data_IF_189243981745
#
_entry.id   IF_189243981745
#
_cell.length_a   1.000
_cell.length_b   1.000
_cell.length_c   1.000
_cell.angle_alpha   90.00
_cell.angle_beta   90.00
_cell.angle_gamma   90.00
#
_symmetry.space_group_name_H-M   'P 1'
#
loop_
_entity.id
_entity.type
_entity.pdbx_description
1 polymer ?
#
# COMPACT_ATOMS: atom_id res chain seq x y z
N UNK A 1 2.91 -42.16 -22.23
CA UNK A 1 3.19 -43.38 -21.28
C UNK A 1 2.30 -43.54 -20.51
N UNK A 2 1.13 -44.82 -20.77
CA UNK A 2 0.24 -44.87 -19.71
C UNK A 2 0.71 -45.31 -18.46
N UNK A 3 0.44 -44.66 -17.41
CA UNK A 3 0.99 -44.36 -16.20
C UNK A 3 -0.40 -45.91 -15.46
N UNK A 4 0.03 -46.81 -15.54
CA UNK A 4 -1.02 -47.87 -14.22
C UNK A 4 -0.95 -47.87 -13.01
N UNK A 5 -1.48 -47.44 -12.34
CA UNK A 5 -1.57 -47.04 -10.88
C UNK A 5 -2.12 -48.37 -9.64
N UNK A 6 -2.73 -49.03 -10.53
CA UNK A 6 -2.86 -50.55 -9.62
C UNK A 6 -1.66 -51.13 -9.51
N UNK A 7 -0.70 -51.32 -10.37
CA UNK A 7 0.55 -51.87 -10.67
C UNK A 7 1.41 -50.78 -9.54
N UNK A 8 1.52 -49.70 -9.71
CA UNK A 8 2.02 -48.70 -8.53
C UNK A 8 2.07 -49.43 -6.87
N UNK A 9 0.57 -48.88 -6.84
CA UNK A 9 -0.18 -49.17 -5.56
C UNK A 9 0.24 -50.54 -5.01
N UNK A 10 0.60 -51.46 -5.96
CA UNK A 10 0.89 -52.77 -5.70
C UNK A 10 1.78 -53.07 -4.83
N UNK A 11 2.70 -52.59 -5.85
CA UNK A 11 4.43 -52.37 -5.70
C UNK A 11 4.57 -51.37 -4.30
N UNK A 12 4.08 -50.39 -3.77
CA UNK A 12 4.17 -49.71 -2.92
C UNK A 12 3.51 -50.38 -1.33
N UNK A 13 2.54 -51.43 -1.79
CA UNK A 13 2.03 -52.26 -0.45
C UNK A 13 3.58 -53.23 0.31
N UNK A 14 3.95 -53.90 -1.13
CA UNK A 14 4.75 -54.67 -0.62
C UNK A 14 5.84 -54.58 0.16
N UNK A 15 6.00 -55.41 1.19
CA UNK A 15 6.49 -55.71 2.31
C UNK A 15 6.33 -54.67 3.30
N UNK A 16 5.49 -53.62 3.33
CA UNK A 16 5.00 -52.78 4.33
C UNK A 16 3.89 -53.44 5.39
N UNK A 17 3.72 -52.65 6.50
CA UNK A 17 2.87 -53.85 7.49
C UNK A 17 1.25 -52.98 7.55
N UNK A 18 0.12 -53.95 8.08
CA UNK A 18 -0.97 -53.95 7.21
C UNK A 18 -1.45 -52.64 7.40
N UNK A 19 -1.38 -51.99 8.67
CA UNK A 19 -1.36 -50.55 8.66
C UNK A 19 -1.10 -49.86 7.23
N UNK A 20 -0.06 -49.80 7.36
CA UNK A 20 0.48 -48.60 6.22
C UNK A 20 0.01 -49.00 4.21
N UNK A 21 -0.42 -50.29 4.55
CA UNK A 21 -1.43 -50.89 2.70
C UNK A 21 -2.21 -50.32 3.00
N UNK A 22 -3.40 -50.46 4.25
CA UNK A 22 -4.82 -49.78 4.30
C UNK A 22 -4.95 -48.31 4.23
N UNK A 23 -3.82 -47.20 4.77
CA UNK A 23 -3.47 -46.23 4.96
C UNK A 23 -3.22 -45.99 3.42
N UNK A 24 -2.32 -46.28 2.51
CA UNK A 24 -2.34 -46.58 1.22
C UNK A 24 -3.09 -46.78 -0.21
N UNK A 25 -4.52 -47.91 0.65
CA UNK A 25 -5.73 -48.08 -0.44
C UNK A 25 -6.63 -46.71 0.11
N UNK A 26 -6.31 -45.88 1.40
CA UNK A 26 -7.36 -45.31 1.27
C UNK A 26 -6.94 -43.62 0.75
N UNK A 27 -5.77 -43.72 1.17
CA UNK A 27 -5.41 -42.77 0.38
C UNK A 27 -5.18 -42.67 -1.38
N UNK A 28 -4.97 -43.77 -2.36
CA UNK A 28 -5.58 -44.20 -3.57
C UNK A 28 -7.11 -43.74 -3.88
N UNK A 29 -7.55 -44.38 -2.58
CA UNK A 29 -9.06 -43.77 -2.84
C UNK A 29 -9.25 -42.63 -2.89
N UNK A 30 -9.06 -41.57 -2.15
CA UNK A 30 -9.11 -40.48 -2.03
C UNK A 30 -8.38 -39.58 -3.69
N UNK A 31 -7.14 -40.08 -3.83
CA UNK A 31 -6.50 -39.59 -4.94
C UNK A 31 -7.21 -39.56 -6.44
N UNK A 32 -7.83 -40.86 -6.25
CA UNK A 32 -8.77 -41.12 -7.67
C UNK A 32 -9.92 -40.34 -7.52
N UNK A 33 -10.90 -39.89 -6.84
CA UNK A 33 -11.89 -39.02 -6.58
C UNK A 33 -11.58 -37.54 -6.70
N UNK A 34 -9.91 -37.29 -6.23
CA UNK A 34 -9.57 -35.96 -6.38
C UNK A 34 -8.91 -35.67 -8.10
N UNK A 35 -8.65 -36.50 -8.59
CA UNK A 35 -8.64 -36.55 -10.04
C UNK A 35 -9.78 -36.58 -11.03
N UNK A 36 -11.02 -37.55 -10.54
CA UNK A 36 -12.09 -36.94 -11.31
C UNK A 36 -12.58 -35.80 -10.94
N UNK A 37 -12.66 -35.03 -10.30
CA UNK A 37 -12.95 -33.88 -10.53
C UNK A 37 -12.56 -32.57 -10.67
N UNK A 38 -11.85 -33.14 -11.64
CA UNK A 38 -10.69 -32.55 -12.68
C UNK A 38 -9.59 -31.00 -12.02
N UNK A 39 -9.53 -31.38 -10.39
CA UNK A 39 -8.51 -30.67 -9.54
C UNK A 39 -7.09 -31.28 -10.10
N UNK A 40 -6.08 -30.33 -10.12
CA UNK A 40 -4.63 -30.09 -10.47
C UNK A 40 -3.51 -30.14 -9.43
N UNK A 41 -3.82 -29.55 -8.33
CA UNK A 41 -3.25 -29.53 -7.22
C UNK A 41 -3.06 -30.80 -6.12
N UNK A 42 -1.60 -31.54 -6.94
CA UNK A 42 -1.45 -32.49 -5.92
C UNK A 42 -0.04 -32.40 -5.44
N UNK A 43 -0.40 -30.90 -4.87
CA UNK A 43 0.73 -30.35 -3.59
C UNK A 43 0.82 -31.35 -2.20
N UNK A 44 2.12 -32.03 -1.76
CA UNK A 44 1.79 -32.88 -0.74
C UNK A 44 1.20 -31.44 0.22
N UNK A 45 1.13 -30.53 0.37
CA UNK A 45 0.08 -29.23 1.75
C UNK A 45 -1.49 -29.78 1.22
N UNK A 46 -1.46 -29.35 -0.09
CA UNK A 46 -3.18 -29.93 -0.52
C UNK A 46 -3.70 -31.24 -0.46
N UNK A 47 -2.76 -32.27 -0.41
CA UNK A 47 -3.18 -33.85 -0.64
C UNK A 47 -2.88 -34.05 1.16
N UNK A 48 -2.27 -33.33 1.67
CA UNK A 48 -2.39 -33.49 3.29
C UNK A 48 -3.75 -32.81 3.62
N UNK A 49 -3.91 -31.96 3.30
CA UNK A 49 -5.52 -31.44 4.06
C UNK A 49 -6.48 -32.31 3.40
N UNK A 50 -7.00 -32.64 2.07
CA UNK A 50 -8.07 -33.18 1.37
C UNK A 50 -8.02 -34.90 1.89
N UNK A 51 -6.86 -35.45 2.42
CA UNK A 51 -6.83 -36.62 2.44
C UNK A 51 -6.70 -36.57 4.02
N UNK A 52 -6.45 -35.94 5.29
CA UNK A 52 -6.89 -35.87 6.41
C UNK A 52 -8.38 -35.56 6.84
N UNK A 53 -9.21 -34.50 6.21
CA UNK A 53 -10.24 -34.68 6.06
C UNK A 53 -11.40 -35.64 5.77
N UNK A 54 -10.58 -36.55 4.93
CA UNK A 54 -11.67 -37.85 4.98
C UNK A 54 -10.86 -39.08 5.37
N UNK A 55 -9.98 -38.99 6.62
CA UNK A 55 -9.20 -39.58 7.47
C UNK A 55 -8.53 -40.47 6.98
N UNK A 56 -7.48 -40.21 5.86
CA UNK A 56 -6.71 -40.49 5.49
C UNK A 56 -4.89 -39.83 6.03
N UNK A 57 -3.99 -39.79 5.80
CA UNK A 57 -3.14 -39.96 6.14
C UNK A 57 -2.75 -38.68 6.14
N UNK A 58 -2.57 -37.80 6.91
CA UNK A 58 -2.24 -36.11 7.21
C UNK A 58 -1.24 -35.86 6.64
N UNK A 59 -0.70 -34.67 6.15
CA UNK A 59 -0.17 -33.52 6.15
C UNK A 59 1.47 -34.34 6.87
N UNK A 60 1.50 -34.20 8.18
CA UNK A 60 2.65 -34.88 9.11
C UNK A 60 3.35 -36.00 8.16
N UNK A 61 1.98 -37.07 8.00
CA UNK A 61 2.42 -38.43 7.68
C UNK A 61 2.77 -38.24 6.22
N UNK A 62 2.93 -37.35 5.07
CA UNK A 62 2.65 -37.05 3.76
C UNK A 62 4.26 -36.54 3.88
N UNK A 63 4.98 -35.43 4.23
CA UNK A 63 5.93 -34.96 4.49
C UNK A 63 7.28 -35.14 5.02
N UNK A 64 6.91 -36.36 5.77
CA UNK A 64 7.86 -37.16 6.51
C UNK A 64 8.75 -38.35 5.68
N UNK A 65 10.11 -38.15 6.05
CA UNK A 65 11.06 -38.63 5.01
C UNK A 65 10.59 -39.83 4.90
N UNK A 66 10.82 -41.11 6.15
CA UNK A 66 10.41 -42.35 6.48
C UNK A 66 8.96 -42.65 5.51
N UNK A 67 8.31 -41.90 5.11
CA UNK A 67 6.97 -42.13 4.19
C UNK A 67 7.22 -41.91 3.11
N UNK A 68 8.16 -42.23 2.32
CA UNK A 68 8.43 -41.51 0.75
C UNK A 68 7.37 -42.56 0.18
N UNK A 69 6.86 -43.31 0.50
CA UNK A 69 5.70 -44.72 -0.43
C UNK A 69 5.15 -43.89 -0.47
N UNK A 70 4.29 -42.74 0.37
CA UNK A 70 2.88 -42.04 0.09
C UNK A 70 3.18 -40.93 -0.87
N UNK A 71 4.34 -39.67 -0.92
CA UNK A 71 4.80 -39.03 -1.86
C UNK A 71 4.96 -39.70 -3.62
N UNK A 72 5.64 -41.11 -3.58
CA UNK A 72 5.34 -41.71 -4.72
C UNK A 72 4.04 -42.16 -5.57
N UNK A 73 3.07 -42.20 -4.14
CA UNK A 73 1.28 -42.48 -5.00
C UNK A 73 1.51 -41.33 -5.26
N UNK A 74 1.31 -39.95 -4.53
CA UNK A 74 0.70 -38.95 -5.22
C UNK A 74 1.86 -38.60 -6.48
N UNK A 75 2.86 -38.91 -6.27
CA UNK A 75 3.44 -38.53 -7.74
C UNK A 75 2.91 -39.34 -9.34
N UNK A 76 2.62 -40.37 -8.86
CA UNK A 76 2.12 -41.29 -9.89
C UNK A 76 0.57 -40.69 -10.20
N UNK A 77 0.35 -39.86 -9.46
CA UNK A 77 -1.45 -39.57 -9.87
C UNK A 77 -1.40 -38.37 -10.46
N UNK A 78 -0.52 -37.42 -9.71
CA UNK A 78 0.20 -36.33 -10.86
C UNK A 78 0.53 -36.86 -11.79
N UNK A 79 1.41 -37.65 -12.06
CA UNK A 79 1.77 -37.79 -13.71
C UNK A 79 0.59 -38.60 -14.58
N UNK A 80 -0.45 -38.89 -14.02
CA UNK A 80 -1.50 -39.83 -14.85
C UNK A 80 -2.94 -38.41 -14.83
N UNK A 81 -2.61 -37.50 -14.03
CA UNK A 81 -3.36 -36.37 -14.33
C UNK A 81 -2.32 -35.23 -15.00
N UNK A 82 -1.40 -35.43 -15.97
CA UNK A 82 -0.62 -34.29 -16.78
C UNK A 82 -0.57 -32.92 -15.66
N UNK A 83 -0.44 -33.16 -14.67
CA UNK A 83 0.34 -32.14 -13.29
C UNK A 83 1.28 -32.65 -13.19
N UNK A 84 1.71 -31.90 -12.02
CA UNK A 84 3.39 -31.94 -11.05
C UNK A 84 2.57 -31.86 -9.64
N UNK A 85 3.36 -32.38 -8.92
CA UNK A 85 3.28 -32.31 -7.42
C UNK A 85 3.53 -30.90 -6.56
N UNK A 86 4.18 -29.83 -7.60
CA UNK A 86 4.47 -28.53 -7.23
C UNK A 86 3.00 -27.88 -7.31
N UNK A 87 2.54 -27.08 -6.46
CA UNK A 87 1.75 -26.17 -6.40
C UNK A 87 1.69 -25.14 -7.68
N UNK A 88 0.15 -25.35 -8.35
CA UNK A 88 0.09 -24.66 -9.54
C UNK A 88 0.01 -23.28 -9.75
N UNK A 89 0.78 -22.85 -9.94
CA UNK A 89 1.23 -21.35 -10.50
C UNK A 89 -0.50 -20.55 -9.99
N UNK A 90 -0.73 -19.53 -9.41
CA UNK A 90 -1.73 -19.06 -9.03
C UNK A 90 -1.97 -18.28 -10.21
N UNK A 91 -3.45 -18.16 -10.63
CA UNK A 91 -3.48 -17.20 -11.90
C UNK A 91 -3.09 -15.62 -11.93
N UNK A 92 -2.73 -14.92 -10.47
CA UNK A 92 -2.18 -13.59 -10.30
C UNK A 92 -0.71 -13.65 -10.06
N UNK A 93 -0.12 -15.29 -10.23
CA UNK A 93 1.06 -15.04 -9.56
C UNK A 93 2.22 -14.17 -11.24
N UNK A 94 3.06 -13.19 -11.01
CA UNK A 94 4.14 -12.98 -11.26
C UNK A 94 4.68 -13.82 -12.22
N UNK A 95 4.72 -15.63 -11.88
CA UNK A 95 5.19 -16.29 -12.22
C UNK A 95 4.40 -16.96 -13.74
N UNK A 96 3.31 -16.68 -13.89
CA UNK A 96 2.64 -16.48 -14.67
C UNK A 96 2.48 -15.33 -15.45
N UNK A 97 3.82 -14.13 -15.30
CA UNK A 97 3.96 -13.35 -16.60
C UNK A 97 4.39 -13.89 -17.67
N UNK A 98 3.36 -13.11 -19.03
CA UNK A 98 3.72 -13.27 -20.29
C UNK A 98 5.34 -13.85 -20.39
N UNK A 99 5.78 -14.59 -21.14
CA UNK A 99 7.07 -14.40 -21.14
C UNK A 99 7.62 -13.31 -21.42
N UNK A 100 8.96 -13.04 -21.36
CA UNK A 100 9.28 -12.01 -21.45
C UNK A 100 9.74 -11.48 -22.89
N UNK A 101 9.58 -10.30 -23.37
CA UNK A 101 9.30 -9.96 -24.66
C UNK A 101 9.86 -10.14 -25.79
N UNK A 102 10.98 -10.52 -25.31
CA UNK A 102 12.63 -10.76 -25.83
C UNK A 102 12.34 -12.81 -26.17
N UNK A 103 11.71 -13.14 -24.90
CA UNK A 103 11.24 -15.11 -25.01
C UNK A 103 10.62 -15.17 -26.56
N UNK A 104 9.32 -13.98 -26.39
CA UNK A 104 8.64 -14.41 -27.32
C UNK A 104 8.99 -13.95 -29.33
N UNK A 105 9.94 -13.33 -28.76
CA UNK A 105 10.67 -12.93 -30.45
C UNK A 105 11.13 -14.50 -30.82
N UNK A 106 11.99 -15.28 -29.54
CA UNK A 106 12.63 -16.46 -30.24
C UNK A 106 11.61 -17.54 -30.80
N UNK A 107 10.07 -17.07 -30.55
CA UNK A 107 9.10 -18.12 -31.42
C UNK A 107 8.96 -17.84 -32.66
N UNK A 108 9.10 -16.32 -33.00
CA UNK A 108 9.51 -16.46 -34.22
C UNK A 108 10.02 -16.50 -35.48
N UNK A 109 9.74 -17.54 -36.49
CA UNK A 109 11.17 -17.95 -37.13
C UNK A 109 11.63 -17.35 -38.27
N UNK A 110 10.30 -16.64 -38.88
CA UNK A 110 10.82 -15.74 -39.57
C UNK A 110 11.90 -14.26 -38.94
N UNK A 111 13.06 -13.99 -39.39
CA UNK A 111 13.98 -12.94 -38.92
C UNK A 111 13.73 -11.87 -39.30
N UNK A 112 12.86 -11.60 -40.23
CA UNK A 112 12.27 -9.97 -40.64
C UNK A 112 11.43 -9.97 -39.89
N UNK A 113 10.07 -10.47 -39.35
CA UNK A 113 8.77 -10.20 -39.13
C UNK A 113 9.81 -10.17 -37.44
N UNK A 114 10.37 -11.01 -36.78
CA UNK A 114 11.38 -11.15 -35.61
C UNK A 114 11.82 -9.68 -35.10
N UNK A 115 12.18 -9.15 -36.39
CA UNK A 115 13.24 -7.60 -36.56
C UNK A 115 11.93 -6.52 -36.02
N UNK A 116 10.82 -6.73 -37.00
CA UNK A 116 9.54 -5.96 -36.87
C UNK A 116 9.36 -5.27 -35.40
N UNK A 117 8.83 -6.78 -34.70
CA UNK A 117 8.41 -7.20 -33.42
C UNK A 117 9.51 -6.56 -32.36
N UNK A 118 10.57 -7.09 -32.64
CA UNK A 118 11.84 -6.55 -31.53
C UNK A 118 11.65 -4.72 -31.53
N UNK A 119 11.55 -4.09 -32.38
CA UNK A 119 11.55 -2.85 -33.13
C UNK A 119 10.22 -1.91 -32.11
N UNK A 120 9.16 -2.82 -32.23
CA UNK A 120 8.10 -2.64 -31.70
C UNK A 120 7.76 -2.23 -30.65
N UNK A 121 8.80 -3.76 -29.82
CA UNK A 121 8.75 -4.04 -28.10
C UNK A 121 10.11 -2.76 -28.10
N UNK A 122 10.76 -2.14 -28.39
CA UNK A 122 11.73 -1.43 -27.96
C UNK A 122 11.40 0.06 -28.03
N UNK A 123 9.98 0.71 -29.26
CA UNK A 123 9.40 1.79 -28.96
C UNK A 123 8.73 1.75 -27.49
N UNK A 124 7.43 0.50 -27.45
CA UNK A 124 6.55 0.46 -26.48
C UNK A 124 7.70 0.32 -24.90
N UNK A 125 8.66 0.08 -24.88
CA UNK A 125 9.35 0.36 -23.75
C UNK A 125 9.65 1.39 -23.50
N UNK A 126 10.67 2.25 -24.50
CA UNK A 126 10.73 3.65 -24.54
C UNK A 126 10.06 4.26 -23.82
N UNK A 127 8.42 4.46 -24.73
CA UNK A 127 7.13 5.01 -24.40
C UNK A 127 7.18 4.86 -22.95
N UNK A 128 6.99 3.02 -22.05
CA UNK A 128 6.57 3.31 -21.05
C UNK A 128 7.42 3.93 -19.89
N UNK A 129 8.76 4.23 -20.36
CA UNK A 129 9.76 4.87 -19.93
C UNK A 129 9.50 6.19 -19.51
N UNK A 130 8.83 6.72 -20.90
CA UNK A 130 8.47 8.10 -20.54
C UNK A 130 7.61 8.42 -19.85
N UNK A 131 6.36 7.61 -20.29
CA UNK A 131 5.12 7.98 -19.09
C UNK A 131 5.88 7.89 -17.73
N UNK A 132 6.29 6.78 -17.57
CA UNK A 132 6.72 6.59 -15.91
C UNK A 132 7.54 7.86 -15.66
N UNK A 133 8.25 8.19 -16.28
CA UNK A 133 8.80 9.76 -15.67
C UNK A 133 7.76 10.76 -15.83
N UNK A 134 7.53 10.96 -16.33
CA UNK A 134 6.24 12.23 -16.53
C UNK A 134 5.28 11.71 -15.59
N UNK A 135 4.35 10.17 -14.90
CA UNK A 135 4.15 10.08 -14.00
C UNK A 135 4.81 10.44 -12.55
N UNK A 136 6.07 10.61 -12.20
CA UNK A 136 6.90 10.91 -11.63
C UNK A 136 7.15 12.65 -11.37
N UNK A 137 6.97 12.78 -12.31
CA UNK A 137 7.44 14.61 -12.60
C UNK A 137 5.78 14.88 -12.68
N UNK A 138 4.85 14.46 -12.74
CA UNK A 138 3.36 14.87 -12.49
C UNK A 138 2.86 14.97 -10.82
N UNK A 139 3.13 14.02 -10.10
CA UNK A 139 3.28 14.13 -8.36
C UNK A 139 4.19 14.62 -7.94
N UNK A 140 4.16 16.38 -7.88
CA UNK A 140 5.08 17.04 -6.96
C UNK A 140 4.41 16.99 -5.82
N UNK A 141 4.57 16.16 -4.93
CA UNK A 141 3.71 16.26 -3.29
C UNK A 141 5.07 17.33 -2.63
N UNK A 142 4.37 18.51 -2.57
CA UNK A 142 4.99 19.84 -1.83
C UNK A 142 4.44 19.81 -0.73
N UNK A 143 5.24 19.47 0.73
CA UNK A 143 4.52 19.58 1.88
C UNK A 143 4.22 20.90 2.42
N UNK A 144 3.11 21.60 2.35
CA UNK A 144 2.86 22.80 3.08
C UNK A 144 2.37 22.45 4.45
N UNK A 145 2.98 21.94 5.21
CA UNK A 145 3.10 21.85 6.34
C UNK A 145 4.20 23.06 6.86
N UNK A 146 3.42 23.98 7.36
CA UNK A 146 4.66 24.92 8.10
C UNK A 146 5.66 24.37 8.65
N UNK A 147 7.03 24.72 8.16
CA UNK A 147 7.88 23.98 8.92
C UNK A 147 8.15 24.14 10.38
N UNK A 148 8.01 23.65 11.13
CA UNK A 148 8.53 23.97 12.77
C UNK A 148 9.77 23.71 13.17
N UNK A 149 10.40 25.01 12.39
CA UNK A 149 12.03 25.38 13.07
C UNK A 149 11.42 24.76 14.47
N UNK A 150 12.33 23.92 14.45
CA UNK A 150 12.94 23.18 15.79
C UNK A 150 13.89 24.06 16.12
N UNK A 151 13.93 25.13 16.89
CA UNK A 151 14.82 26.37 17.01
C UNK A 151 16.13 24.81 18.07
N UNK A 152 16.58 24.32 16.90
CA UNK A 152 18.08 23.59 17.53
C UNK A 152 18.83 24.99 17.85
N UNK A 153 18.86 25.50 18.64
CA UNK A 153 19.82 26.13 19.27
C UNK A 153 21.09 27.42 18.90
N UNK A 154 20.31 27.85 18.89
CA UNK A 154 21.66 29.52 18.94
C UNK A 154 22.31 29.44 17.87
N UNK A 155 21.65 30.13 16.52
CA UNK A 155 23.15 31.16 15.76
C UNK A 155 22.12 32.12 15.42
N UNK A 156 22.42 33.80 16.07
CA UNK A 156 21.11 34.63 15.85
C UNK A 156 21.02 35.05 14.38
N UNK A 157 20.43 34.75 13.32
CA UNK A 157 19.93 35.07 12.43
C UNK A 157 18.75 36.26 12.54
N UNK A 158 19.49 37.12 12.16
CA UNK A 158 18.65 38.28 12.23
C UNK A 158 17.51 38.14 11.25
N UNK A 159 16.46 37.93 11.36
CA UNK A 159 15.53 37.71 10.40
C UNK A 159 15.05 39.05 10.27
N UNK A 160 15.30 39.66 9.57
CA UNK A 160 14.74 41.22 9.17
C UNK A 160 13.55 40.93 8.66
N UNK A 161 12.60 40.86 9.32
CA UNK A 161 11.17 41.26 8.90
C UNK A 161 10.60 42.54 8.54
N UNK A 162 10.26 42.49 7.39
CA UNK A 162 9.64 44.17 6.71
C UNK A 162 9.77 44.48 7.94
N UNK A 163 9.47 45.88 8.28
CA UNK A 163 8.79 46.89 9.04
C UNK A 163 7.30 46.99 9.13
N UNK A 164 6.33 46.64 9.88
CA UNK A 164 4.86 46.95 9.46
C UNK A 164 4.95 48.34 8.67
N UNK A 165 5.85 49.04 9.02
CA UNK A 165 5.64 50.77 8.49
C UNK A 165 5.90 50.88 6.78
N UNK A 166 4.43 51.35 6.36
CA UNK A 166 4.17 51.27 5.29
C UNK A 166 3.07 49.91 4.32
N UNK A 167 2.61 49.33 5.63
CA UNK A 167 1.83 48.68 4.91
C UNK A 167 0.13 49.43 4.50
N UNK A 168 -0.02 50.39 5.71
CA UNK A 168 -0.73 50.31 5.63
C UNK A 168 -1.10 51.91 5.39
N UNK A 169 -1.84 52.30 4.21
CA UNK A 169 -2.32 53.79 4.02
C UNK A 169 -2.84 54.62 5.46
N UNK A 170 -2.27 56.11 4.88
CA UNK A 170 -2.43 56.94 5.58
C UNK A 170 -3.81 57.29 6.10
N UNK A 171 -5.46 56.74 5.25
CA UNK A 171 -6.43 56.64 5.10
C UNK A 171 -6.84 55.17 6.49
N UNK A 172 -6.21 54.10 6.34
CA UNK A 172 -6.26 53.06 7.12
C UNK A 172 -5.97 53.10 8.26
N UNK A 173 -4.93 53.59 8.55
CA UNK A 173 -4.05 53.79 9.58
C UNK A 173 -5.23 55.18 10.29
N UNK A 174 -5.72 56.39 10.16
CA UNK A 174 -7.25 57.23 10.32
C UNK A 174 -8.06 55.75 10.95
N UNK A 175 -8.62 55.57 10.44
CA UNK A 175 -9.49 54.39 10.27
C UNK A 175 -9.19 53.50 11.40
N UNK A 176 -8.07 53.16 11.81
CA UNK A 176 -7.84 51.80 13.43
C UNK A 176 -7.85 53.18 14.28
N UNK A 177 -7.59 54.27 14.01
CA UNK A 177 -7.05 55.11 15.06
C UNK A 177 -8.70 55.50 15.54
N UNK A 178 -9.32 55.48 14.76
CA UNK A 178 -10.97 56.21 15.47
C UNK A 178 -11.73 54.94 15.62
N UNK A 179 -11.05 53.64 15.76
CA UNK A 179 -12.07 52.55 16.17
C UNK A 179 -11.74 52.61 17.68
N UNK A 180 -10.29 53.26 18.02
CA UNK A 180 -10.18 52.92 19.23
C UNK A 180 -10.25 54.44 19.93
N UNK A 181 -10.49 55.22 19.25
CA UNK A 181 -10.57 56.75 19.66
C UNK A 181 -11.69 56.93 21.15
N UNK A 182 -11.18 58.20 22.04
CA UNK A 182 -12.35 57.78 22.81
C UNK A 182 -13.77 58.89 22.43
N UNK A 183 -13.56 59.41 21.26
CA UNK A 183 -14.94 59.59 20.36
C UNK A 183 -15.40 58.79 19.86
N UNK A 184 -14.95 57.64 19.02
CA UNK A 184 -15.73 57.08 18.91
C UNK A 184 -16.22 55.61 20.35
N UNK A 185 -15.30 55.51 21.20
CA UNK A 185 -16.01 55.10 22.28
C UNK A 185 -16.92 55.75 22.93
N UNK A 186 -17.14 56.97 22.96
CA UNK A 186 -18.44 57.77 23.57
C UNK A 186 -19.21 57.85 22.82
N UNK A 187 -19.01 57.91 21.34
CA UNK A 187 -20.70 57.96 20.32
C UNK A 187 -21.06 56.81 20.45
N UNK A 188 -20.46 55.74 21.15
CA UNK A 188 -21.46 54.10 21.01
C UNK A 188 -21.60 53.63 22.34
N UNK A 189 -21.61 54.55 23.29
CA UNK A 189 -21.47 54.10 24.75
C UNK A 189 -20.21 52.97 25.47
N UNK A 190 -19.28 53.05 24.43
CA UNK A 190 -18.36 52.13 24.73
C UNK A 190 -17.58 52.33 25.86
N UNK A 191 -17.01 51.14 26.24
CA UNK A 191 -15.72 51.44 27.44
C UNK A 191 -14.17 50.34 27.25
N UNK A 192 -13.40 51.23 27.29
CA UNK A 192 -11.92 50.51 26.93
C UNK A 192 -11.45 50.07 28.14
N UNK A 193 -11.18 48.72 28.84
CA UNK A 193 -10.51 48.22 29.69
C UNK A 193 -8.82 48.78 29.69
N UNK A 194 -8.42 48.15 30.80
CA UNK A 194 -6.69 48.36 30.76
C UNK A 194 -6.31 47.45 29.92
N UNK A 195 -6.76 45.66 30.06
CA UNK A 195 -6.85 44.79 29.08
C UNK A 195 -6.78 44.94 27.58
N UNK A 196 -7.09 46.02 26.68
CA UNK A 196 -7.44 46.65 25.74
C UNK A 196 -9.47 45.95 25.43
N UNK A 197 -9.91 45.57 26.47
CA UNK A 197 -11.12 45.00 26.08
C UNK A 197 -11.93 45.96 25.65
N UNK A 198 -13.12 46.25 24.73
CA UNK A 198 -13.74 46.92 24.51
C UNK A 198 -15.20 46.77 24.99
N UNK A 199 -16.15 47.49 25.77
CA UNK A 199 -17.37 46.53 26.36
C UNK A 199 -18.55 47.87 26.14
N UNK A 200 -19.79 47.31 25.87
CA UNK A 200 -20.95 48.23 26.06
C UNK A 200 -21.02 48.98 27.76
N UNK A 201 -21.12 50.12 27.81
CA UNK A 201 -21.71 50.62 28.99
C UNK A 201 -22.99 50.10 30.15
N UNK A 202 -24.04 50.01 28.90
CA UNK A 202 -25.27 49.95 29.70
C UNK A 202 -25.23 48.30 30.03
N UNK A 203 -24.87 47.64 28.64
CA UNK A 203 -25.18 45.83 29.10
C UNK A 203 -24.18 45.45 29.44
N UNK A 204 -22.79 45.94 29.65
CA UNK A 204 -21.96 45.23 30.32
C UNK A 204 -21.35 43.97 28.91
N UNK A 205 -21.56 44.04 28.10
CA UNK A 205 -21.58 42.71 26.71
C UNK A 205 -20.24 43.38 25.97
N UNK A 206 -19.31 42.44 25.94
CA UNK A 206 -18.31 42.33 25.54
C UNK A 206 -18.46 42.28 23.73
N UNK A 207 -18.01 43.37 23.57
CA UNK A 207 -17.64 43.84 22.21
C UNK A 207 -16.70 43.39 21.40
N UNK A 208 -15.34 44.34 21.79
CA UNK A 208 -14.08 43.67 21.22
C UNK A 208 -13.55 42.35 22.82
N UNK A 209 -12.97 41.52 22.23
CA UNK A 209 -11.83 40.68 22.99
C UNK A 209 -10.59 41.85 23.85
N UNK A 210 -10.08 40.92 24.95
CA UNK A 210 -9.10 41.38 26.23
C UNK A 210 -8.15 41.36 24.17
N UNK A 211 -7.41 42.47 24.24
CA UNK A 211 -5.91 42.95 23.29
C UNK A 211 -6.30 43.60 22.46
N UNK A 212 -7.60 43.80 22.04
CA UNK A 212 -8.27 44.77 20.94
C UNK A 212 -7.48 45.94 20.41
N UNK A 213 -7.59 47.36 21.41
CA UNK A 213 -7.45 48.32 21.80
C UNK A 213 -5.71 48.50 21.96
N UNK A 214 -5.62 47.72 22.73
CA UNK A 214 -4.09 47.64 23.15
C UNK A 214 -2.91 47.50 21.85
N UNK A 215 -3.70 46.05 21.07
CA UNK A 215 -2.96 45.78 19.67
C UNK A 215 -3.19 46.57 18.69
N UNK A 216 -4.12 47.14 18.28
CA UNK A 216 -4.29 48.65 17.63
C UNK A 216 -3.18 49.41 17.94
N UNK A 217 -3.20 49.92 19.57
CA UNK A 217 -2.18 50.74 19.28
C UNK A 217 -0.82 50.57 19.56
N UNK A 218 -0.45 49.63 19.41
CA UNK A 218 0.84 48.92 19.07
C UNK A 218 0.81 48.97 17.95
N UNK A 219 -0.28 48.69 16.70
CA UNK A 219 0.11 48.39 15.43
C UNK A 219 0.31 50.23 14.86
N UNK A 220 -0.19 50.73 15.23
CA UNK A 220 0.11 52.44 14.87
C UNK A 220 0.97 53.06 15.20
N UNK A 221 1.90 52.40 16.16
CA UNK A 221 2.87 52.94 16.81
C UNK A 221 2.85 53.84 18.08
N UNK A 222 1.76 53.96 18.29
CA UNK A 222 1.33 54.44 19.89
C UNK A 222 1.94 53.81 21.20
N UNK A 223 2.87 53.80 21.93
CA UNK A 223 3.45 52.83 22.73
C UNK A 223 3.53 53.85 23.67
N UNK A 224 1.91 53.45 24.78
CA UNK A 224 2.41 53.88 25.87
C UNK A 224 3.57 53.65 26.89
N UNK A 225 4.30 54.65 27.07
CA UNK A 225 5.48 54.75 27.81
C UNK A 225 4.91 54.41 29.63
#
# INVERSE_FOLDING_TARGET
MDINIDVILADLKDGKVPRTQKNLDKLNDILKAYAESDQRDFSITQMGRVSAAEGGPGYEALRATKNEHYRKLIEAWAAKSKTTTKKPLLATSRARSIPQDNKLLERIPDPAVRALFGQIIAERNRYRKEVNLLKQHANITIDKRPVRQFDTSAEPSVEVLPPLSGILTESEKKALAYAISDECMESHNWQTTQAGQVKDVEYNTEIFPRGFATGLRKLLGEVDE
#
